data_IF_877927072622
#
_entry.id   IF_877927072622
#
_cell.length_a   1.000
_cell.length_b   1.000
_cell.length_c   1.000
_cell.angle_alpha   90.00
_cell.angle_beta   90.00
_cell.angle_gamma   90.00
#
_symmetry.space_group_name_H-M   'P 1'
#
loop_
_entity.id
_entity.type
_entity.pdbx_description
1 polymer ?
#
# COMPACT_ATOMS: atom_id res chain seq x y z
N UNK A 1 -11.98 21.76 5.99
CA UNK A 1 -12.57 23.40 6.77
C UNK A 1 -11.48 23.83 7.77
N UNK A 2 -11.82 23.03 8.71
CA UNK A 2 -11.00 23.50 9.99
C UNK A 2 -9.37 23.61 10.13
N UNK A 3 -9.25 22.55 9.03
CA UNK A 3 -7.68 22.66 9.04
C UNK A 3 -7.24 23.63 8.24
N UNK A 4 -8.05 24.09 7.05
CA UNK A 4 -7.60 24.72 5.69
C UNK A 4 -7.65 26.38 6.32
N UNK A 5 -8.39 26.59 7.27
CA UNK A 5 -8.85 27.81 8.44
C UNK A 5 -7.45 28.04 8.80
N UNK A 6 -6.84 27.36 10.01
CA UNK A 6 -6.39 27.38 10.96
C UNK A 6 -4.54 27.25 10.17
N UNK A 7 -4.07 26.74 8.93
CA UNK A 7 -3.06 26.54 8.20
C UNK A 7 -3.09 26.97 6.56
N UNK A 8 -3.54 28.32 6.32
CA UNK A 8 -3.82 28.35 4.90
C UNK A 8 -3.19 27.32 3.76
N UNK A 9 -1.85 27.93 3.92
CA UNK A 9 -1.17 27.15 2.94
C UNK A 9 -0.88 25.85 3.13
N UNK A 10 -1.13 25.29 4.29
CA UNK A 10 -1.34 23.82 3.82
C UNK A 10 -1.99 22.66 2.84
N UNK A 11 -1.65 22.13 2.30
CA UNK A 11 -2.58 20.77 1.06
C UNK A 11 -3.53 19.96 2.15
N UNK A 12 -4.21 19.80 2.18
CA UNK A 12 -5.41 19.25 3.33
C UNK A 12 -5.18 17.55 2.39
N UNK A 13 -5.24 17.45 1.67
CA UNK A 13 -5.34 16.37 0.59
C UNK A 13 -4.33 15.82 -0.39
N UNK A 14 -3.61 14.52 0.00
CA UNK A 14 -2.57 14.46 -1.49
C UNK A 14 -3.31 13.46 -1.84
N UNK A 15 -3.58 13.90 -3.57
CA UNK A 15 -4.38 13.04 -4.17
C UNK A 15 -3.46 11.07 -4.61
N UNK A 16 -2.57 11.18 -3.73
CA UNK A 16 -1.76 9.73 -3.60
C UNK A 16 -1.59 9.49 -5.04
N UNK A 17 -1.44 10.11 -6.11
CA UNK A 17 -1.02 10.00 -7.56
C UNK A 17 -0.46 10.88 -8.30
N UNK A 18 0.65 10.92 -8.42
CA UNK A 18 1.02 12.07 -9.50
C UNK A 18 0.60 12.33 -10.79
N UNK A 19 0.15 13.84 -11.06
CA UNK A 19 -1.20 14.13 -11.98
C UNK A 19 -2.09 13.63 -12.29
N UNK A 20 -2.86 13.26 -10.81
CA UNK A 20 -4.10 12.59 -10.92
C UNK A 20 -4.65 13.67 -9.64
N UNK A 21 -6.11 14.21 -9.89
CA UNK A 21 -6.89 14.27 -8.44
C UNK A 21 -7.96 13.30 -7.98
N UNK A 22 -7.89 12.44 -8.37
CA UNK A 22 -8.78 10.83 -7.99
C UNK A 22 -7.55 10.20 -7.54
N UNK A 23 -7.72 10.07 -6.32
CA UNK A 23 -6.92 8.83 -5.44
C UNK A 23 -7.74 7.31 -5.40
N UNK A 24 -6.85 6.43 -6.22
CA UNK A 24 -7.34 4.89 -6.13
C UNK A 24 -8.94 4.50 -4.86
N UNK A 25 -7.75 5.04 -3.95
CA UNK A 25 -9.25 4.71 -2.39
C UNK A 25 -10.10 5.09 -2.47
N UNK A 26 -9.90 6.21 -3.40
CA UNK A 26 -11.94 6.90 -3.37
C UNK A 26 -12.70 6.17 -3.62
N UNK A 27 -12.75 4.97 -4.83
CA UNK A 27 -13.64 3.87 -5.04
C UNK A 27 -14.15 3.22 -4.02
N UNK A 28 -13.62 3.00 -2.70
CA UNK A 28 -14.41 2.50 -1.30
C UNK A 28 -15.48 3.54 -1.40
N UNK A 29 -15.37 4.73 -1.20
CA UNK A 29 -16.17 6.02 -0.98
C UNK A 29 -17.20 5.88 -2.09
N UNK A 30 -16.87 5.43 -3.82
CA UNK A 30 -17.59 5.69 -4.24
C UNK A 30 -18.69 3.78 -4.25
N UNK A 31 -18.62 3.18 -3.43
CA UNK A 31 -18.67 1.80 -3.64
C UNK A 31 -18.87 0.89 -4.86
N UNK A 32 -17.54 1.09 -5.57
CA UNK A 32 -17.14 0.81 -6.96
C UNK A 32 -15.89 -0.62 -6.41
N UNK A 33 -15.82 -1.84 -6.69
CA UNK A 33 -14.09 -1.83 -7.09
C UNK A 33 -14.01 -1.99 -8.46
N UNK A 34 -12.88 -1.30 -8.81
CA UNK A 34 -12.80 -1.23 -10.05
C UNK A 34 -11.88 -2.71 -10.63
N UNK A 35 -11.71 -3.53 -10.29
CA UNK A 35 -11.41 -5.18 -10.55
C UNK A 35 -9.93 -5.13 -10.77
N UNK A 36 -8.90 -4.30 -9.92
CA UNK A 36 -7.75 -4.53 -9.66
C UNK A 36 -7.31 -3.58 -10.08
N UNK A 37 -7.88 -2.73 -11.15
CA UNK A 37 -7.53 -1.53 -11.65
C UNK A 37 -7.86 -0.55 -10.88
N UNK A 38 -6.95 0.49 -10.76
CA UNK A 38 -7.39 1.98 -10.11
C UNK A 38 -8.96 2.80 -11.43
N UNK A 39 -9.37 3.53 -10.02
CA UNK A 39 -10.50 4.59 -10.68
C UNK A 39 -10.06 5.08 -12.30
N UNK A 40 -8.95 5.57 -12.14
CA UNK A 40 -8.32 6.35 -13.17
C UNK A 40 -7.88 5.07 -14.97
N UNK A 41 -7.86 3.96 -14.43
CA UNK A 41 -7.61 3.27 -15.50
C UNK A 41 -8.29 2.47 -16.49
N UNK A 42 -9.94 1.86 -15.12
CA UNK A 42 -10.63 1.31 -15.57
C UNK A 42 -12.29 1.70 -16.13
N UNK A 43 -12.61 1.16 -16.91
CA UNK A 43 -14.39 1.67 -17.28
C UNK A 43 -14.92 0.77 -16.80
N UNK A 44 -14.75 -0.97 -16.40
CA UNK A 44 -15.85 -1.26 -15.52
C UNK A 44 -15.38 -1.75 -14.27
N UNK A 45 -16.04 -1.56 -13.35
CA UNK A 45 -16.34 -2.07 -11.73
C UNK A 45 -17.37 -3.05 -11.76
N UNK A 46 -17.12 -3.09 -10.09
CA UNK A 46 -18.44 -4.21 -9.47
C UNK A 46 -18.89 -3.31 -8.86
N UNK A 47 -20.11 -2.93 -8.61
CA UNK A 47 -21.03 -2.63 -7.21
C UNK A 47 -20.82 -3.57 -6.36
N UNK A 48 -20.44 -2.55 -5.07
CA UNK A 48 -19.85 -3.60 -3.87
C UNK A 48 -21.52 -3.65 -2.96
N UNK A 49 -22.72 -3.13 -3.61
CA UNK A 49 -24.26 -3.58 -3.47
C UNK A 49 -24.19 -4.95 -3.04
N UNK A 50 -24.36 -5.79 -4.33
CA UNK A 50 -24.06 -7.16 -4.67
C UNK A 50 -22.87 -8.15 -4.77
N UNK A 51 -21.66 -7.36 -5.38
CA UNK A 51 -20.24 -7.94 -5.44
C UNK A 51 -20.24 -8.54 -6.64
N UNK A 52 -21.50 -8.51 -7.52
CA UNK A 52 -21.34 -9.52 -8.62
C UNK A 52 -21.76 -8.60 -10.14
N UNK A 53 -22.50 -7.62 -9.39
CA UNK A 53 -23.11 -6.57 -10.93
C UNK A 53 -21.87 -6.25 -11.36
N UNK A 54 -21.43 -6.19 -13.01
CA UNK A 54 -20.45 -5.69 -13.26
C UNK A 54 -21.40 -4.21 -13.77
N UNK A 55 -20.65 -3.07 -13.57
CA UNK A 55 -21.17 -1.65 -13.86
C UNK A 55 -19.82 -0.94 -14.97
N UNK A 56 -20.91 -0.26 -16.31
CA UNK A 56 -19.62 1.02 -16.27
C UNK A 56 -19.64 2.07 -15.60
N UNK A 57 -18.12 2.12 -14.67
CA UNK A 57 -18.13 2.82 -13.93
C UNK A 57 -18.04 4.43 -13.76
N UNK A 58 -18.29 5.20 -15.14
CA UNK A 58 -18.27 6.16 -15.79
C UNK A 58 -19.87 6.62 -15.48
N UNK A 59 -20.78 5.81 -15.79
CA UNK A 59 -22.11 5.69 -15.95
C UNK A 59 -22.97 5.73 -14.64
N UNK A 60 -22.32 5.52 -13.32
CA UNK A 60 -22.87 4.91 -12.01
C UNK A 60 -22.80 6.53 -11.63
N UNK A 61 -24.20 6.87 -11.00
CA UNK A 61 -23.99 8.41 -9.58
C UNK A 61 -23.52 8.35 -8.70
N UNK A 62 -22.62 6.80 -7.99
CA UNK A 62 -21.62 6.75 -7.46
C UNK A 62 -20.51 7.80 -7.81
N UNK A 63 -20.03 7.48 -8.76
CA UNK A 63 -18.98 8.44 -9.95
C UNK A 63 -18.95 9.61 -10.11
N UNK A 64 -20.20 10.06 -10.59
CA UNK A 64 -20.78 11.19 -10.62
C UNK A 64 -20.31 11.83 -9.37
N UNK A 65 -20.96 11.64 -8.21
CA UNK A 65 -20.78 12.26 -6.99
C UNK A 65 -19.69 12.55 -6.07
N UNK A 66 -18.99 11.31 -6.52
CA UNK A 66 -17.14 11.23 -6.83
C UNK A 66 -16.60 12.28 -7.26
N UNK A 67 -16.84 12.70 -8.55
CA UNK A 67 -16.25 13.78 -9.32
C UNK A 67 -16.78 15.40 -9.32
N UNK A 68 -18.14 15.49 -8.44
CA UNK A 68 -18.44 16.55 -7.74
C UNK A 68 -17.94 16.67 -6.73
N UNK A 69 -17.42 15.94 -5.52
CA UNK A 69 -16.68 16.05 -4.75
C UNK A 69 -15.51 16.75 -4.58
N UNK A 70 -15.01 15.43 -5.57
CA UNK A 70 -13.48 16.08 -5.90
C UNK A 70 -13.56 17.82 -6.39
N UNK A 71 -14.06 17.85 -7.27
CA UNK A 71 -14.30 18.91 -7.75
C UNK A 71 -14.41 20.36 -6.56
N UNK A 72 -15.44 20.03 -5.46
CA UNK A 72 -15.61 20.56 -4.31
C UNK A 72 -14.55 21.04 -3.76
N UNK A 73 -13.68 19.80 -3.28
CA UNK A 73 -12.39 20.03 -2.56
C UNK A 73 -11.28 20.63 -3.07
N UNK A 74 -10.96 20.60 -4.56
CA UNK A 74 -10.22 20.92 -5.26
C UNK A 74 -10.40 22.76 -5.20
N UNK A 75 -11.94 23.20 -5.29
CA UNK A 75 -12.20 24.55 -5.86
C UNK A 75 -12.37 25.42 -4.03
N UNK A 76 -12.18 24.13 -2.98
CA UNK A 76 -12.58 25.18 -1.95
C UNK A 76 -10.76 25.07 -1.39
N UNK A 77 -9.83 24.54 -2.12
CA UNK A 77 -8.06 24.58 -1.79
C UNK A 77 -7.67 23.60 -0.94
N UNK A 78 -8.38 22.27 -1.09
CA UNK A 78 -8.04 21.13 -0.04
C UNK A 78 -7.42 20.37 -0.88
N UNK A 79 -6.78 20.41 -2.49
CA UNK A 79 -5.70 20.12 -3.38
C UNK A 79 -4.76 20.92 -3.22
N UNK A 80 -3.68 20.68 -3.63
CA UNK A 80 -2.39 21.71 -4.13
C UNK A 80 -3.19 22.34 -5.29
N UNK A 81 -2.49 23.66 -6.07
CA UNK A 81 -3.41 23.69 -7.32
C UNK A 81 -2.76 23.54 -8.73
N UNK A 82 -1.63 22.32 -7.99
CA UNK A 82 -0.68 22.03 -9.53
C UNK A 82 -1.24 20.26 -9.54
N UNK A 83 -2.33 20.20 -8.75
CA UNK A 83 -2.30 18.66 -7.80
C UNK A 83 -2.34 17.39 -9.28
N UNK A 84 -2.87 18.27 -10.68
CA UNK A 84 -3.29 17.54 -11.68
C UNK A 84 -1.83 17.51 -12.24
N UNK A 85 -0.66 18.30 -12.18
CA UNK A 85 0.24 18.06 -13.07
C UNK A 85 1.60 17.64 -12.11
N UNK A 86 1.43 17.71 -10.72
CA UNK A 86 2.56 17.66 -10.27
C UNK A 86 3.48 16.49 -10.14
N UNK A 87 4.57 16.04 -9.84
CA UNK A 87 5.36 14.88 -10.18
C UNK A 87 5.77 14.43 -8.59
N UNK A 88 5.48 15.43 -7.64
CA UNK A 88 5.87 14.99 -6.23
C UNK A 88 4.76 14.02 -5.71
N UNK A 89 5.80 12.87 -5.36
CA UNK A 89 5.26 11.77 -4.44
C UNK A 89 4.77 12.16 -3.52
N UNK A 90 3.30 10.93 -2.97
CA UNK A 90 2.96 10.98 -1.53
C UNK A 90 4.06 11.15 -0.22
N UNK A 91 5.00 10.62 -1.07
CA UNK A 91 6.11 10.55 0.18
C UNK A 91 6.83 11.84 0.66
N UNK A 92 6.90 12.32 -0.41
CA UNK A 92 7.73 13.91 -0.69
C UNK A 92 6.97 15.10 -0.19
N UNK A 93 5.60 14.77 -0.33
CA UNK A 93 4.52 15.79 0.44
C UNK A 93 4.15 15.44 1.78
N UNK A 94 3.84 14.61 2.24
CA UNK A 94 4.25 13.83 3.78
C UNK A 94 5.16 14.03 4.36
N UNK A 95 6.43 13.74 3.94
CA UNK A 95 7.71 14.44 4.45
C UNK A 95 8.01 16.02 4.78
N UNK A 96 7.14 16.75 3.25
CA UNK A 96 7.92 18.16 3.73
C UNK A 96 7.02 18.73 4.79
N UNK A 97 6.06 17.91 5.44
CA UNK A 97 5.03 18.48 6.57
C UNK A 97 4.08 19.50 5.48
N UNK A 98 4.19 19.57 4.88
CA UNK A 98 2.80 20.75 4.26
C UNK A 98 1.43 20.14 3.68
N UNK A 99 1.58 18.51 3.72
CA UNK A 99 0.02 18.03 3.76
C UNK A 99 -0.04 17.10 5.14
N UNK A 100 -1.67 17.73 5.14
CA UNK A 100 -2.35 17.01 6.40
C UNK A 100 -2.40 15.72 6.17
N UNK A 101 -2.85 15.30 4.85
CA UNK A 101 -3.34 13.39 5.00
C UNK A 101 -3.37 12.89 3.55
N UNK A 102 -3.02 11.80 3.85
CA UNK A 102 -3.70 11.18 2.81
C UNK A 102 -4.56 10.00 2.89
N UNK A 103 -5.07 9.23 1.80
CA UNK A 103 -6.01 8.29 2.06
C UNK A 103 -4.72 6.96 1.95
N UNK A 104 -5.58 6.40 2.62
CA UNK A 104 -4.36 4.85 2.53
C UNK A 104 -5.67 3.38 2.53
N UNK A 105 -5.13 2.24 2.03
CA UNK A 105 -6.00 1.12 1.84
C UNK A 105 -5.79 0.36 2.68
N UNK A 106 -4.99 0.40 3.76
CA UNK A 106 -4.40 -0.54 4.63
C UNK A 106 -5.16 -0.11 6.03
N UNK A 107 -6.04 -1.65 6.49
CA UNK A 107 -6.29 -1.68 7.40
C UNK A 107 -5.91 -2.31 8.55
N UNK A 108 -4.31 -1.98 8.61
CA UNK A 108 -3.33 -1.92 9.61
C UNK A 108 -3.48 -0.92 11.22
N UNK A 109 -3.95 -1.57 12.37
CA UNK A 109 -3.73 -0.64 13.50
C UNK A 109 -2.49 0.34 13.80
N UNK A 110 -1.89 -0.31 13.20
CA UNK A 110 -0.07 0.19 13.15
C UNK A 110 0.24 1.44 11.64
N UNK A 111 -0.59 1.71 11.14
CA UNK A 111 -0.34 2.65 10.20
C UNK A 111 0.49 4.06 10.48
N UNK A 112 -0.46 4.38 11.37
CA UNK A 112 -0.11 5.29 11.50
C UNK A 112 1.35 5.61 12.32
N UNK A 113 1.80 4.48 13.22
CA UNK A 113 3.35 4.84 13.36
C UNK A 113 3.94 4.11 12.67
N UNK A 114 3.69 4.03 11.50
CA UNK A 114 4.65 3.12 10.65
C UNK A 114 5.08 4.65 9.58
N UNK A 115 4.07 5.79 9.41
CA UNK A 115 3.49 6.64 8.80
C UNK A 115 4.66 7.52 9.48
N UNK A 116 4.34 7.69 11.04
CA UNK A 116 5.07 8.34 12.26
C UNK A 116 6.48 8.57 11.65
N UNK A 117 6.78 7.16 11.85
CA UNK A 117 8.68 6.49 11.71
C UNK A 117 9.11 6.89 9.73
N UNK A 118 8.31 6.66 9.21
CA UNK A 118 8.55 6.80 7.78
C UNK A 118 8.73 8.34 7.68
N UNK A 119 7.94 9.70 7.85
CA UNK A 119 7.89 10.38 7.24
C UNK A 119 7.97 11.43 8.28
N UNK A 120 8.45 11.51 9.32
CA UNK A 120 8.91 12.33 10.63
C UNK A 120 7.86 12.84 11.03
N UNK A 121 6.77 12.81 10.97
CA UNK A 121 6.21 13.70 11.57
C UNK A 121 4.60 12.63 12.31
N UNK A 122 3.87 13.27 13.37
CA UNK A 122 2.84 12.79 13.87
C UNK A 122 1.81 12.27 12.89
N UNK A 123 1.25 11.12 12.53
CA UNK A 123 0.36 10.56 12.30
C UNK A 123 -0.94 9.96 12.59
N UNK A 124 -2.21 10.32 13.18
CA UNK A 124 -3.04 9.36 13.06
C UNK A 124 -4.04 8.46 12.38
N UNK A 125 -4.56 7.41 12.48
CA UNK A 125 -5.29 6.56 11.49
C UNK A 125 -6.82 7.06 12.04
N UNK A 126 -7.90 6.94 10.64
CA UNK A 126 -8.81 7.72 10.95
C UNK A 126 -9.47 6.40 9.77
N UNK A 127 -10.21 5.71 10.40
CA UNK A 127 -11.50 4.54 9.46
C UNK A 127 -12.11 5.14 9.45
N UNK A 128 -12.51 5.37 7.47
CA UNK A 128 -13.61 5.98 7.44
C UNK A 128 -14.69 5.39 6.03
N UNK A 129 -14.40 3.80 6.20
CA UNK A 129 -15.27 3.42 5.66
C UNK A 129 -14.85 1.69 6.52
N UNK A 130 -16.23 0.98 6.08
CA UNK A 130 -16.13 -0.72 7.07
C UNK A 130 -15.03 -1.56 6.32
N UNK A 131 -14.32 -2.56 6.49
CA UNK A 131 -13.48 -3.30 6.11
C UNK A 131 -14.24 -3.57 4.97
N UNK A 132 -13.71 -4.32 3.93
CA UNK A 132 -14.48 -4.79 2.44
C UNK A 132 -13.31 -5.85 1.84
N UNK A 133 -13.49 -6.82 1.49
CA UNK A 133 -13.34 -7.84 0.30
C UNK A 133 -12.79 -6.77 -1.00
N UNK A 134 -11.72 -6.61 -1.16
CA UNK A 134 -11.16 -5.51 -2.56
C UNK A 134 -10.70 -7.03 -3.69
N UNK A 135 -10.64 -6.76 -5.01
CA UNK A 135 -10.47 -7.60 -5.58
C UNK A 135 -8.86 -7.06 -5.76
N UNK A 136 -8.10 -7.62 -4.95
CA UNK A 136 -6.72 -6.82 -5.33
C UNK A 136 -5.57 -8.02 -5.62
N UNK A 137 -6.22 -7.23 -6.88
CA UNK A 137 -4.61 -8.07 -8.29
C UNK A 137 -3.32 -7.03 -8.51
N UNK A 138 -2.36 -7.09 -6.91
CA UNK A 138 -1.09 -6.74 -6.47
C UNK A 138 -0.50 -6.95 -7.33
N UNK A 139 -0.08 -8.26 -8.20
CA UNK A 139 0.96 -9.08 -8.76
C UNK A 139 0.11 -10.17 -8.96
N UNK A 140 1.02 -10.40 -10.09
CA UNK A 140 0.87 -12.06 -10.66
C UNK A 140 2.01 -12.84 -11.40
N UNK A 141 2.44 -13.70 -11.15
CA UNK A 141 3.66 -14.07 -11.23
C UNK A 141 3.14 -14.99 -12.73
N UNK A 142 3.63 -15.24 -13.79
CA UNK A 142 3.57 -16.10 -14.68
C UNK A 142 4.60 -16.52 -15.41
N UNK A 143 4.52 -17.68 -16.12
CA UNK A 143 5.43 -18.06 -16.71
C UNK A 143 5.59 -18.22 -18.49
N UNK A 144 6.36 -17.45 -18.76
CA UNK A 144 6.57 -17.36 -20.32
C UNK A 144 5.91 -18.72 -21.22
N UNK A 145 5.26 -18.21 -22.26
CA UNK A 145 5.51 -19.33 -22.92
C UNK A 145 6.34 -19.84 -23.87
N UNK A 146 7.48 -19.33 -24.19
CA UNK A 146 9.21 -19.10 -24.66
C UNK A 146 10.19 -19.96 -23.68
N UNK A 147 9.48 -20.08 -22.34
CA UNK A 147 9.78 -20.86 -21.27
C UNK A 147 10.74 -22.60 -21.10
N UNK A 148 11.62 -22.67 -21.62
CA UNK A 148 12.65 -23.94 -22.00
C UNK A 148 11.93 -25.04 -20.75
N UNK A 149 11.35 -24.80 -19.49
CA UNK A 149 11.89 -25.75 -18.64
C UNK A 149 10.12 -24.89 -17.93
N UNK A 150 8.91 -25.32 -18.44
CA UNK A 150 7.45 -24.86 -17.26
C UNK A 150 7.81 -25.58 -16.46
N UNK A 151 8.30 -26.47 -15.86
CA UNK A 151 7.67 -27.59 -15.04
C UNK A 151 8.75 -26.67 -13.91
N UNK A 152 10.32 -26.97 -14.13
CA UNK A 152 11.08 -26.09 -13.27
C UNK A 152 11.21 -24.19 -12.75
N UNK A 153 10.18 -23.55 -13.63
CA UNK A 153 9.80 -22.48 -13.14
C UNK A 153 8.99 -22.48 -11.79
N UNK A 154 7.82 -23.74 -12.28
CA UNK A 154 6.22 -23.77 -11.64
C UNK A 154 6.98 -24.54 -10.17
N UNK A 155 7.98 -25.56 -9.82
CA UNK A 155 8.37 -25.57 -9.10
C UNK A 155 9.31 -24.79 -8.06
N UNK A 156 9.99 -23.51 -8.58
CA UNK A 156 10.71 -22.38 -8.27
C UNK A 156 9.71 -21.55 -7.61
N UNK A 157 8.45 -21.65 -8.23
CA UNK A 157 6.95 -20.73 -8.00
C UNK A 157 6.58 -21.30 -6.39
N UNK A 158 6.31 -22.16 -7.05
CA UNK A 158 6.18 -23.31 -5.68
C UNK A 158 6.89 -23.05 -4.07
N UNK A 159 8.42 -22.62 -4.09
CA UNK A 159 8.85 -22.93 -3.30
C UNK A 159 8.84 -21.50 -2.56
N UNK A 160 8.62 -20.58 -3.51
CA UNK A 160 8.23 -19.09 -2.51
C UNK A 160 7.30 -19.28 -1.26
N UNK A 161 6.08 -20.04 -1.62
CA UNK A 161 5.05 -20.31 -0.98
C UNK A 161 4.91 -21.14 -0.17
N UNK A 162 6.05 -22.16 0.13
CA UNK A 162 6.25 -23.10 0.91
C UNK A 162 7.89 -23.49 1.57
N UNK A 163 8.82 -22.55 1.62
CA UNK A 163 10.12 -22.68 2.17
C UNK A 163 10.44 -21.49 2.12
N UNK A 164 10.55 -21.37 3.41
CA UNK A 164 10.38 -19.90 4.96
C UNK A 164 12.10 -19.46 4.12
N UNK A 165 13.31 -20.62 4.43
CA UNK A 165 14.75 -20.38 3.75
C UNK A 165 14.77 -19.60 2.37
N UNK A 166 13.97 -19.90 1.14
CA UNK A 166 14.24 -18.90 -0.06
C UNK A 166 13.40 -18.23 0.05
N UNK A 167 12.10 -17.60 0.80
CA UNK A 167 11.61 -16.31 0.90
C UNK A 167 12.40 -15.49 1.54
N UNK A 168 13.08 -15.75 2.91
CA UNK A 168 13.99 -14.67 3.80
C UNK A 168 14.95 -14.40 2.94
N UNK A 169 16.08 -15.34 2.33
CA UNK A 169 17.21 -15.18 1.66
C UNK A 169 16.53 -14.02 0.43
N UNK A 170 15.26 -14.34 -0.19
CA UNK A 170 15.14 -13.31 -1.46
C UNK A 170 14.77 -11.82 -0.67
N UNK A 171 13.85 -11.84 0.09
CA UNK A 171 13.27 -10.25 0.79
C UNK A 171 14.99 -9.56 1.95
N UNK A 172 15.91 -10.57 2.57
CA UNK A 172 16.61 -10.00 3.23
C UNK A 172 18.09 -10.65 3.40
N UNK A 173 18.13 -11.38 1.96
CA UNK A 173 19.56 -12.31 1.79
C UNK A 173 19.92 -12.89 2.97
N UNK A 174 21.37 -13.07 2.96
CA UNK A 174 22.47 -14.07 4.18
C UNK A 174 22.20 -13.71 5.19
N UNK A 175 21.75 -14.71 6.29
CA UNK A 175 21.97 -14.56 7.78
C UNK A 175 23.00 -14.19 7.89
N UNK A 176 23.55 -13.22 8.87
CA UNK A 176 24.66 -12.81 9.32
C UNK A 176 25.48 -12.61 8.57
N UNK A 177 25.22 -11.76 7.42
CA UNK A 177 26.01 -10.77 6.45
C UNK A 177 24.84 -9.56 6.26
N UNK A 178 23.49 -9.84 5.89
CA UNK A 178 22.41 -8.58 5.18
C UNK A 178 21.67 -8.32 6.53
N UNK A 179 21.35 -10.00 7.15
CA UNK A 179 20.42 -9.59 8.33
C UNK A 179 20.90 -10.25 9.71
N UNK A 180 20.09 -10.19 10.66
CA UNK A 180 20.55 -10.66 12.26
C UNK A 180 19.23 -10.98 12.80
N UNK A 181 18.92 -12.01 13.39
CA UNK A 181 17.45 -12.33 13.80
C UNK A 181 18.10 -11.52 15.63
N UNK A 182 16.97 -10.80 15.99
CA UNK A 182 17.29 -10.27 17.44
C UNK A 182 16.19 -12.02 18.67
N UNK A 183 16.20 -11.29 19.79
CA UNK A 183 15.95 -12.11 20.80
C UNK A 183 14.17 -12.39 20.57
N UNK A 184 13.77 -11.76 19.79
CA UNK A 184 12.12 -11.91 19.36
C UNK A 184 11.79 -12.77 18.17
N UNK A 185 12.85 -13.22 16.96
CA UNK A 185 13.12 -13.68 16.02
C UNK A 185 12.80 -12.73 14.91
N UNK A 186 13.14 -11.50 15.41
CA UNK A 186 12.78 -10.67 14.05
C UNK A 186 13.80 -10.40 13.81
N UNK A 187 13.91 -9.57 12.03
CA UNK A 187 15.18 -9.54 11.21
C UNK A 187 15.46 -8.05 11.52
N UNK A 188 16.53 -7.84 11.87
CA UNK A 188 17.14 -6.86 11.98
C UNK A 188 18.28 -6.41 11.27
N UNK A 189 19.11 -5.10 11.30
CA UNK A 189 20.04 -4.95 10.79
C UNK A 189 21.45 -5.56 11.29
N UNK A 190 22.65 -6.04 10.77
CA UNK A 190 23.52 -6.54 11.45
C UNK A 190 24.37 -5.85 11.88
N UNK A 191 25.44 -5.97 13.15
CA UNK A 191 26.30 -4.45 13.79
C UNK A 191 27.05 -3.75 12.85
N UNK A 192 26.81 -2.10 12.91
CA UNK A 192 27.83 -1.47 12.28
C UNK A 192 26.67 -0.73 11.45
N UNK A 193 25.09 -1.50 10.86
CA UNK A 193 24.32 -0.69 10.09
C UNK A 193 22.92 -0.55 11.14
N UNK A 194 22.52 1.20 10.84
CA UNK A 194 21.59 1.64 11.13
C UNK A 194 19.79 0.76 11.14
N UNK A 195 19.82 0.07 9.98
CA UNK A 195 18.76 -0.40 10.00
C UNK A 195 18.44 -1.58 8.71
N UNK A 196 17.70 -2.02 8.75
CA UNK A 196 18.07 -2.87 7.05
C UNK A 196 17.61 -2.24 5.89
N UNK A 197 17.56 -0.99 5.82
CA UNK A 197 17.45 -0.29 4.17
C UNK A 197 19.15 0.27 4.16
N UNK A 198 19.98 -0.18 4.73
CA UNK A 198 21.39 0.76 5.31
C UNK A 198 22.56 -1.00 5.14
N UNK A 199 21.86 -1.72 4.89
CA UNK A 199 22.91 -2.98 4.09
C UNK A 199 22.71 -2.82 3.00
N UNK A 200 23.81 -3.66 2.53
CA UNK A 200 24.23 -4.18 0.90
C UNK A 200 23.13 -4.38 -0.11
N UNK A 201 22.68 -5.04 0.84
CA UNK A 201 21.14 -6.10 0.13
C UNK A 201 20.05 -6.15 1.21
N UNK A 202 18.70 -5.53 0.57
CA UNK A 202 17.64 -5.84 1.04
C UNK A 202 16.62 -5.61 0.23
N UNK A 203 15.28 -6.41 0.08
CA UNK A 203 14.30 -6.26 -0.64
C UNK A 203 13.36 -5.83 0.11
N UNK A 204 13.06 -5.21 0.75
CA UNK A 204 12.04 -5.02 2.10
C UNK A 204 11.03 -4.34 1.41
N UNK A 205 10.89 -3.89 0.36
CA UNK A 205 9.77 -2.88 0.00
C UNK A 205 8.88 -4.35 -0.93
N UNK A 206 9.15 -5.27 -1.00
CA UNK A 206 8.66 -6.13 -2.04
C UNK A 206 8.64 -7.59 -1.60
N UNK A 207 8.46 -7.83 -0.23
CA UNK A 207 8.44 -9.22 0.32
C UNK A 207 6.95 -9.16 0.03
N UNK A 208 6.02 -8.66 0.00
CA UNK A 208 5.01 -9.40 -0.55
C UNK A 208 4.54 -10.25 -1.93
N UNK A 209 5.99 -9.61 -2.99
CA UNK A 209 5.75 -10.21 -4.11
C UNK A 209 6.46 -11.62 -4.21
N UNK A 210 7.06 -11.58 -3.26
CA UNK A 210 8.34 -13.22 -3.57
C UNK A 210 7.49 -14.46 -2.88
N UNK A 211 6.15 -14.22 -2.39
CA UNK A 211 5.49 -15.32 -2.49
C UNK A 211 4.95 -15.65 -1.40
N UNK A 212 5.19 -16.40 0.14
CA UNK A 212 3.60 -16.43 0.79
C UNK A 212 4.29 -15.38 1.97
N UNK A 213 4.13 -14.01 2.17
CA UNK A 213 4.55 -13.32 2.99
C UNK A 213 4.77 -13.54 4.50
N UNK A 214 4.29 -14.92 5.15
CA UNK A 214 4.13 -15.43 6.14
C UNK A 214 4.93 -16.59 6.53
N UNK A 215 5.74 -16.57 5.42
CA UNK A 215 7.54 -17.33 6.25
C UNK A 215 8.35 -16.37 6.34
N UNK A 216 7.76 -15.29 5.90
CA UNK A 216 9.51 -14.99 6.17
C UNK A 216 9.56 -14.23 7.63
N UNK A 217 10.50 -13.32 8.39
CA UNK A 217 11.01 -13.49 9.33
C UNK A 217 10.04 -11.78 9.55
N UNK A 218 9.45 -11.39 10.78
CA UNK A 218 8.95 -10.37 11.01
C UNK A 218 9.81 -9.51 11.43
N UNK A 219 9.59 -8.02 11.01
CA UNK A 219 10.92 -6.92 11.37
C UNK A 219 9.84 -5.85 12.25
N UNK A 220 10.65 -5.75 13.32
CA UNK A 220 10.47 -4.66 14.78
C UNK A 220 9.77 -3.63 13.75
N UNK A 221 8.33 -3.00 14.18
CA UNK A 221 7.50 -2.06 14.32
C UNK A 221 7.04 -2.09 12.64
N UNK A 222 7.00 -2.78 12.03
CA UNK A 222 6.55 -3.39 10.33
C UNK A 222 5.24 -4.09 10.96
N UNK A 223 4.32 -4.69 9.65
CA UNK A 223 2.92 -4.94 9.05
C UNK A 223 3.15 -6.08 9.85
N UNK A 224 3.57 -6.76 10.00
CA UNK A 224 4.14 -8.24 10.43
C UNK A 224 5.03 -8.45 11.49
N UNK A 225 5.21 -7.75 12.05
CA UNK A 225 6.25 -7.23 13.27
C UNK A 225 6.04 -8.36 14.65
N UNK A 226 6.22 -7.72 15.57
CA UNK A 226 5.67 -8.05 16.83
C UNK A 226 4.27 -9.02 17.08
N UNK A 227 3.04 -8.67 16.26
CA UNK A 227 2.20 -9.01 15.92
C UNK A 227 1.73 -10.09 14.79
N UNK A 228 2.67 -10.59 14.06
CA UNK A 228 2.16 -11.40 12.87
C UNK A 228 1.29 -12.53 13.14
N UNK A 229 1.59 -13.43 14.48
CA UNK A 229 0.29 -14.31 14.96
C UNK A 229 -1.12 -13.78 14.60
N UNK A 230 -1.16 -12.83 15.72
CA UNK A 230 -2.22 -12.26 15.73
C UNK A 230 -3.09 -11.82 14.73
N UNK A 231 -2.21 -10.77 14.06
CA UNK A 231 -2.61 -10.55 12.39
C UNK A 231 -2.82 -11.80 11.34
N UNK A 232 -2.07 -12.58 11.24
CA UNK A 232 -2.81 -13.59 10.54
C UNK A 232 -3.53 -13.97 10.94
N UNK A 233 -4.00 -14.27 12.86
CA UNK A 233 -5.12 -14.89 13.02
C UNK A 233 -6.54 -13.91 12.69
N UNK A 234 -6.12 -13.01 12.52
CA UNK A 234 -7.48 -11.69 12.76
C UNK A 234 -8.06 -11.42 11.12
N UNK A 235 -6.93 -11.73 9.90
CA UNK A 235 -7.41 -12.00 8.53
C UNK A 235 -7.53 -13.35 8.06
N UNK A 236 -7.58 -14.67 8.88
CA UNK A 236 -8.02 -15.58 8.46
C UNK A 236 -9.24 -15.96 9.36
#
# INVERSE_FOLDING_TARGET
AKVKEAYPDMTIIDPNRANALFESYLGKIAKIDPLGDNIASSVSGVAYQDNATVVDMYETTDFKELCELTRSWFEAGYYASDAATTTATTAELLMSGNCFGTFCGLGNPKIAQQYTNNYGHPFENVQISDSMIWSGNGGAWMVNSGCKDPSAACKFMNLLYTDAYVDNLLVYGEEGVDYKLDENGCAVAPDGYTDLNSVAYTDNMNYYFWGNKWLTYPVVGGLYGEEKETNKQQNY
#
